data_IF_306491975766
#
_entry.id   IF_306491975766
#
_cell.length_a   1.000
_cell.length_b   1.000
_cell.length_c   1.000
_cell.angle_alpha   90.00
_cell.angle_beta   90.00
_cell.angle_gamma   90.00
#
_symmetry.space_group_name_H-M   'P 1'
#
loop_
_entity.id
_entity.type
_entity.pdbx_description
1 polymer ?
#
# COMPACT_ATOMS: atom_id res chain seq x y z
N UNK A 1 11.30 1.79 -3.11
CA UNK A 1 11.79 2.53 -2.56
C UNK A 1 12.11 2.36 -1.03
N UNK A 2 10.94 2.93 -0.25
CA UNK A 2 10.81 2.90 0.86
C UNK A 2 11.52 1.42 2.02
N UNK A 3 10.95 0.07 1.05
CA UNK A 3 11.12 -1.19 1.69
C UNK A 3 12.70 -1.16 1.13
N UNK A 4 13.35 -0.73 0.70
CA UNK A 4 14.54 -0.88 0.35
C UNK A 4 15.73 0.22 0.46
N UNK A 5 15.74 1.16 1.40
CA UNK A 5 16.27 1.94 1.73
C UNK A 5 17.83 1.37 2.56
N UNK A 6 17.67 0.22 2.85
CA UNK A 6 18.89 -0.28 3.84
C UNK A 6 19.52 -1.42 2.75
N UNK A 7 19.20 -1.29 1.71
CA UNK A 7 19.64 -2.31 0.89
C UNK A 7 20.63 -1.70 -0.07
N UNK A 8 20.81 -0.77 -0.57
CA UNK A 8 21.35 -0.08 -1.28
C UNK A 8 21.25 0.86 -2.58
N UNK A 9 21.47 1.30 -3.61
CA UNK A 9 21.23 1.90 -4.61
C UNK A 9 19.97 0.92 -5.29
N UNK A 10 19.16 1.30 -5.96
CA UNK A 10 18.31 0.56 -6.87
C UNK A 10 18.95 1.35 -8.22
N UNK A 11 18.68 0.13 -8.84
CA UNK A 11 19.18 0.20 -10.13
C UNK A 11 17.52 0.49 -11.27
N UNK A 12 17.13 1.58 -12.03
CA UNK A 12 16.22 1.90 -12.43
C UNK A 12 15.52 0.70 -13.48
N UNK A 13 16.84 -0.18 -14.10
CA UNK A 13 16.41 -1.92 -14.90
C UNK A 13 15.65 -1.99 -14.01
N UNK A 14 16.23 -2.55 -12.94
CA UNK A 14 15.53 -3.77 -12.38
C UNK A 14 14.06 -3.25 -11.68
N UNK A 15 14.56 -2.30 -11.32
CA UNK A 15 12.68 -1.04 -10.69
C UNK A 15 11.95 -1.52 -11.92
N UNK A 16 11.98 -1.28 -12.99
CA UNK A 16 11.43 -1.19 -14.30
C UNK A 16 10.65 -2.82 -14.36
N UNK A 17 11.93 -4.15 -14.20
CA UNK A 17 10.99 -5.29 -14.45
C UNK A 17 10.29 -5.88 -13.13
N UNK A 18 10.84 -4.84 -11.90
CA UNK A 18 10.13 -5.83 -11.10
C UNK A 18 8.41 -5.47 -10.95
N UNK A 19 8.59 -4.38 -11.62
CA UNK A 19 6.85 -3.43 -11.07
C UNK A 19 6.69 -3.50 -12.42
N UNK A 20 6.70 -4.21 -13.65
CA UNK A 20 6.73 -4.72 -14.72
C UNK A 20 6.36 -3.12 -15.63
N UNK A 21 7.02 -2.16 -15.41
CA UNK A 21 6.86 -1.02 -15.77
C UNK A 21 7.73 -0.63 -16.72
N UNK A 22 7.37 0.31 -17.85
CA UNK A 22 8.38 0.82 -19.00
C UNK A 22 9.74 1.79 -18.53
N UNK A 23 11.04 1.21 -19.22
CA UNK A 23 12.05 2.37 -18.84
C UNK A 23 11.92 3.54 -18.65
N UNK A 24 11.06 4.17 -19.66
CA UNK A 24 10.63 5.46 -19.67
C UNK A 24 9.77 5.91 -18.47
N UNK A 25 8.81 4.85 -18.00
CA UNK A 25 7.96 4.72 -16.82
C UNK A 25 8.78 5.85 -15.53
N UNK A 26 9.91 4.62 -15.37
CA UNK A 26 10.66 4.63 -13.93
C UNK A 26 11.53 6.03 -14.42
N UNK A 27 12.35 6.11 -15.63
CA UNK A 27 12.76 7.16 -15.68
C UNK A 27 11.97 8.74 -15.28
N UNK A 28 10.89 8.61 -15.71
CA UNK A 28 9.99 9.88 -15.51
C UNK A 28 9.57 9.78 -13.99
N UNK A 29 9.29 8.98 -13.53
CA UNK A 29 8.96 8.79 -11.94
C UNK A 29 10.29 8.91 -10.93
N UNK A 30 11.51 8.51 -11.73
CA UNK A 30 12.93 9.18 -11.07
C UNK A 30 13.19 10.67 -11.05
N UNK A 31 12.79 11.23 -12.27
CA UNK A 31 12.80 12.52 -12.20
C UNK A 31 12.39 13.21 -11.00
N UNK A 32 10.87 13.15 -10.90
CA UNK A 32 9.64 13.63 -10.40
C UNK A 32 10.43 13.44 -8.64
N UNK A 33 10.82 11.95 -8.52
CA UNK A 33 11.42 12.10 -6.76
C UNK A 33 12.36 12.83 -6.62
N UNK A 34 13.58 13.49 -7.49
CA UNK A 34 14.66 13.68 -7.71
C UNK A 34 14.35 15.10 -7.24
N UNK A 35 13.23 15.72 -7.86
CA UNK A 35 12.50 17.60 -8.27
C UNK A 35 11.31 17.09 -6.43
N UNK A 36 11.44 15.92 -6.13
CA UNK A 36 10.87 16.31 -4.92
C UNK A 36 11.86 15.93 -3.71
N UNK A 37 13.23 15.88 -4.10
CA UNK A 37 14.19 15.97 -2.82
C UNK A 37 14.20 14.66 -2.42
N UNK A 38 13.73 13.30 -2.57
CA UNK A 38 13.82 12.19 -1.89
C UNK A 38 14.99 11.13 -2.24
N UNK A 39 15.43 11.79 -3.70
CA UNK A 39 16.24 10.68 -3.90
C UNK A 39 17.62 11.48 -4.81
N UNK A 40 18.60 11.33 -4.78
CA UNK A 40 19.61 11.55 -5.71
C UNK A 40 19.84 10.23 -6.56
N UNK A 41 20.93 10.54 -8.08
CA UNK A 41 20.85 9.40 -9.07
C UNK A 41 22.07 9.57 -9.20
N UNK A 42 22.86 7.92 -9.49
CA UNK A 42 24.53 8.01 -9.68
C UNK A 42 24.53 7.06 -10.81
N UNK A 43 25.53 7.48 -12.03
CA UNK A 43 25.46 6.85 -13.20
C UNK A 43 26.88 5.91 -12.86
N UNK A 44 26.66 4.78 -12.37
CA UNK A 44 27.60 3.72 -12.62
C UNK A 44 27.24 2.76 -13.78
N UNK A 45 28.56 3.02 -14.70
CA UNK A 45 29.25 2.43 -15.51
C UNK A 45 27.52 3.07 -16.47
N UNK A 46 27.11 1.57 -17.93
CA UNK A 46 26.10 1.87 -18.20
C UNK A 46 24.67 2.03 -17.76
N UNK A 47 24.31 1.84 -16.49
CA UNK A 47 23.66 2.23 -15.41
C UNK A 47 23.13 3.45 -14.44
N UNK A 48 21.60 3.73 -14.56
CA UNK A 48 21.72 4.81 -13.63
C UNK A 48 20.84 4.04 -12.15
N UNK A 49 21.22 4.60 -10.85
CA UNK A 49 21.24 3.95 -9.51
C UNK A 49 20.68 5.58 -9.24
N UNK A 50 19.37 4.65 -8.33
CA UNK A 50 18.77 5.19 -7.76
C UNK A 50 18.95 5.38 -5.89
N UNK A 51 19.34 6.75 -5.14
CA UNK A 51 20.24 6.45 -3.92
C UNK A 51 18.47 7.31 -3.39
N UNK A 52 18.37 6.78 -2.04
CA UNK A 52 17.32 7.89 -1.59
C UNK A 52 18.07 8.54 -0.21
N UNK A 53 17.38 10.08 -0.24
CA UNK A 53 18.27 10.69 0.67
C UNK A 53 18.39 9.97 2.05
N UNK A 54 16.87 9.71 2.13
CA UNK A 54 16.99 9.35 3.82
C UNK A 54 16.59 7.55 4.12
N UNK A 55 16.60 6.97 5.04
CA UNK A 55 15.94 5.99 5.21
C UNK A 55 14.81 5.78 6.12
N UNK A 56 14.05 4.87 6.04
CA UNK A 56 13.34 4.12 7.12
C UNK A 56 11.73 5.06 7.58
N UNK A 57 11.88 5.04 8.54
CA UNK A 57 10.75 6.39 9.22
C UNK A 57 11.24 7.49 8.40
N UNK A 58 12.00 7.78 8.38
CA UNK A 58 12.38 9.33 8.14
C UNK A 58 12.02 9.67 6.50
N UNK A 59 12.49 8.52 5.72
CA UNK A 59 12.09 8.68 4.50
C UNK A 59 10.50 8.08 4.29
N UNK A 60 9.98 7.63 4.82
CA UNK A 60 8.48 7.89 4.77
C UNK A 60 7.94 9.45 5.70
N UNK A 61 8.17 9.92 6.25
CA UNK A 61 7.75 11.11 6.76
C UNK A 61 7.95 12.11 5.45
N UNK A 62 9.28 12.19 5.13
CA UNK A 62 9.38 13.25 3.83
C UNK A 62 8.63 13.09 2.50
N UNK A 63 7.96 11.68 2.31
CA UNK A 63 7.56 10.98 1.05
C UNK A 63 5.84 10.98 0.98
N UNK A 64 5.82 11.14 2.37
CA UNK A 64 3.95 10.40 3.08
C UNK A 64 3.28 11.64 1.81
N UNK A 65 2.99 13.02 1.54
CA UNK A 65 2.41 13.70 0.92
C UNK A 65 2.34 13.73 -0.11
N UNK A 66 3.06 12.46 -0.55
CA UNK A 66 3.35 12.43 -2.13
C UNK A 66 2.89 11.42 -2.34
N UNK A 67 2.25 10.37 -1.65
CA UNK A 67 1.91 9.16 -1.64
C UNK A 67 0.58 8.99 -2.24
N UNK A 68 -0.39 8.23 -3.38
CA UNK A 68 -1.48 8.00 -3.24
C UNK A 68 -2.11 7.15 -2.45
N UNK A 69 -3.82 7.64 -1.79
CA UNK A 69 -4.71 6.65 -1.01
C UNK A 69 -4.62 5.66 -2.32
N UNK A 70 -4.25 4.23 -2.28
CA UNK A 70 -4.63 2.92 -3.03
C UNK A 70 -6.26 3.02 -3.37
N UNK A 71 -6.82 3.30 -1.97
CA UNK A 71 -8.65 2.84 -2.39
C UNK A 71 -9.06 3.56 -3.29
N UNK A 72 -9.76 3.09 -4.34
CA UNK A 72 -10.62 4.25 -5.31
C UNK A 72 -11.82 3.80 -4.92
N UNK A 73 -12.78 2.74 -4.62
CA UNK A 73 -13.73 2.38 -3.92
C UNK A 73 -14.43 1.62 -2.91
N UNK A 74 -14.94 1.67 -1.93
CA UNK A 74 -15.08 0.46 -1.12
C UNK A 74 -16.78 0.02 -1.50
N UNK A 75 -16.53 -0.85 -2.04
CA UNK A 75 -17.90 -2.23 -2.07
C UNK A 75 -18.38 -3.14 -0.82
N UNK A 76 -19.50 -3.39 -0.23
CA UNK A 76 -19.93 -4.41 0.38
C UNK A 76 -20.59 -5.20 -0.24
N UNK A 77 -20.04 -6.66 -0.02
CA UNK A 77 -20.55 -8.04 -0.44
C UNK A 77 -20.62 -9.04 0.31
N UNK A 78 -21.44 -10.12 0.17
CA UNK A 78 -22.06 -11.38 0.61
C UNK A 78 -21.63 -12.15 0.94
N UNK A 79 -20.31 -12.48 0.13
CA UNK A 79 -19.49 -14.23 0.16
C UNK A 79 -18.02 -13.75 0.71
N UNK A 80 -17.47 -14.41 1.12
CA UNK A 80 -15.98 -14.41 1.94
C UNK A 80 -15.34 -13.64 0.85
N UNK A 81 -14.01 -12.85 1.13
CA UNK A 81 -12.91 -13.06 0.33
C UNK A 81 -12.62 -13.51 -0.61
N UNK A 82 -12.50 -13.61 -1.94
CA UNK A 82 -11.64 -13.94 -2.74
C UNK A 82 -9.96 -14.50 -2.82
N UNK A 83 -9.75 -15.48 -3.29
CA UNK A 83 -8.35 -16.26 -3.09
C UNK A 83 -7.14 -14.64 -3.24
N UNK A 84 -7.86 -14.20 -4.15
CA UNK A 84 -6.44 -13.04 -4.50
C UNK A 84 -7.09 -11.69 -3.90
N UNK A 85 -8.25 -11.52 -3.01
CA UNK A 85 -7.71 -10.49 -2.17
C UNK A 85 -6.97 -10.54 -0.65
N UNK A 86 -6.44 -9.57 0.17
CA UNK A 86 -5.46 -9.01 0.83
C UNK A 86 -6.19 -8.58 2.09
N UNK A 87 -6.72 -8.88 3.93
CA UNK A 87 -6.50 -8.10 4.40
C UNK A 87 -5.90 -6.73 4.45
N UNK A 88 -6.89 -5.90 4.70
CA UNK A 88 -6.95 -4.13 4.52
C UNK A 88 -7.54 -3.21 5.11
N UNK A 89 -7.38 -2.18 5.72
CA UNK A 89 -7.62 -1.24 6.22
C UNK A 89 -7.66 -1.51 7.86
N UNK A 90 -8.89 -1.28 8.60
CA UNK A 90 -9.17 -1.86 10.26
C UNK A 90 -8.86 -2.91 10.62
N UNK A 91 -9.10 -4.18 9.54
CA UNK A 91 -8.86 -5.47 9.91
C UNK A 91 -7.51 -5.73 10.01
N UNK A 92 -6.51 -5.25 8.95
CA UNK A 92 -5.47 -5.50 8.96
C UNK A 92 -4.36 -4.99 9.73
N UNK A 93 -4.75 -3.91 10.14
CA UNK A 93 -4.59 -2.82 11.76
C UNK A 93 -4.23 -3.74 12.68
N UNK A 94 -5.40 -3.96 13.16
CA UNK A 94 -5.58 -4.94 14.06
C UNK A 94 -5.44 -6.39 14.86
N UNK A 95 -4.58 -6.55 13.54
CA UNK A 95 -3.92 -8.11 13.62
C UNK A 95 -2.37 -7.56 13.66
N UNK A 96 -1.82 -6.17 13.61
CA UNK A 96 -0.44 -5.98 13.84
C UNK A 96 -0.38 -4.75 14.99
N UNK A 97 -1.49 -4.31 15.79
CA UNK A 97 -1.70 -3.32 16.87
C UNK A 97 -2.34 -4.36 17.77
N UNK A 98 -2.71 -3.17 18.79
CA UNK A 98 -3.80 -3.31 20.04
C UNK A 98 -4.70 -3.22 19.80
N UNK A 99 -5.18 -2.41 18.74
CA UNK A 99 -6.59 -2.22 17.86
C UNK A 99 -7.30 -3.05 18.15
N UNK A 100 -9.09 -3.17 18.74
CA UNK A 100 -9.82 -4.49 18.63
C UNK A 100 -9.87 -4.93 17.12
N UNK A 101 -10.39 -6.09 16.72
CA UNK A 101 -10.72 -6.74 15.34
C UNK A 101 -12.13 -5.90 14.77
N UNK A 102 -12.69 -5.30 13.72
CA UNK A 102 -13.48 -4.66 13.50
C UNK A 102 -14.72 -5.54 13.60
N UNK A 103 -15.95 -5.48 13.34
CA UNK A 103 -16.96 -5.80 13.30
C UNK A 103 -17.28 -6.15 11.92
N UNK A 104 -16.97 -5.57 10.74
CA UNK A 104 -16.59 -6.34 9.54
C UNK A 104 -15.55 -6.35 8.93
N UNK A 105 -15.15 -7.33 8.21
CA UNK A 105 -13.71 -7.62 7.74
C UNK A 105 -13.67 -6.95 6.43
N UNK A 106 -12.30 -6.20 6.79
CA UNK A 106 -12.08 -5.09 5.29
C UNK A 106 -11.12 -6.49 4.11
N UNK A 107 -11.22 -5.97 2.97
CA UNK A 107 -9.91 -6.87 2.42
C UNK A 107 -9.75 -5.96 0.70
N UNK A 108 -8.65 -6.30 0.56
CA UNK A 108 -7.94 -5.16 -0.83
C UNK A 108 -7.83 -6.07 -1.68
N UNK A 109 -8.51 -5.26 -3.09
CA UNK A 109 -8.46 -6.46 -3.95
C UNK A 109 -8.27 -5.19 -5.19
N UNK A 110 -7.16 -5.73 -6.57
CA UNK A 110 -6.76 -5.13 -7.36
C UNK A 110 -7.92 -4.46 -8.26
N UNK A 111 -8.56 -3.01 -8.66
CA UNK A 111 -9.84 -2.96 -9.55
C UNK A 111 -10.14 -3.78 -10.95
N UNK A 112 -8.88 -3.71 -11.60
CA UNK A 112 -8.42 -4.62 -12.63
C UNK A 112 -8.66 -6.07 -12.65
N UNK A 113 -8.51 -6.68 -11.18
CA UNK A 113 -8.98 -8.17 -11.35
C UNK A 113 -10.18 -8.83 -11.91
N UNK A 114 -9.72 -10.22 -12.63
CA UNK A 114 -10.87 -10.30 -12.87
C UNK A 114 -11.99 -10.97 -11.90
N UNK A 115 -11.46 -11.00 -10.51
CA UNK A 115 -12.39 -11.58 -9.34
C UNK A 115 -13.27 -10.24 -8.85
N UNK A 116 -12.89 -9.13 -9.98
CA UNK A 116 -14.09 -8.25 -9.26
C UNK A 116 -15.51 -8.13 -10.02
N UNK A 117 -15.66 -8.93 -11.41
CA UNK A 117 -16.59 -9.23 -12.15
C UNK A 117 -17.64 -10.36 -11.42
N UNK A 118 -16.80 -10.93 -10.68
CA UNK A 118 -17.66 -12.07 -9.51
C UNK A 118 -18.67 -11.86 -8.49
N UNK A 119 -18.57 -10.15 -7.88
CA UNK A 119 -18.58 -9.91 -7.02
C UNK A 119 -19.82 -9.34 -6.70
N UNK A 120 -20.88 -9.85 -6.32
CA UNK A 120 -22.31 -8.91 -6.11
C UNK A 120 -22.15 -7.78 -4.67
N UNK A 121 -22.02 -6.59 -5.66
CA UNK A 121 -22.31 -5.42 -4.25
C UNK A 121 -23.82 -5.26 -3.78
N UNK A 122 -23.77 -5.28 -2.38
CA UNK A 122 -25.19 -5.18 -1.65
C UNK A 122 -24.67 -3.97 -0.75
N UNK A 123 -26.22 -3.44 -0.18
CA UNK A 123 -26.22 -2.32 0.77
C UNK A 123 -25.86 -2.94 2.15
N UNK A 124 -25.09 -1.71 2.91
CA UNK A 124 -24.87 -1.86 3.89
C UNK A 124 -26.31 -2.48 5.10
N UNK A 125 -26.75 -2.18 4.52
CA UNK A 125 -27.70 -2.66 5.71
C UNK A 125 -28.20 -3.93 6.37
N UNK A 126 -27.48 -4.99 5.79
CA UNK A 126 -27.36 -6.20 5.89
C UNK A 126 -26.83 -6.33 7.30
N UNK A 127 -27.10 -7.57 7.80
CA UNK A 127 -27.29 -8.55 9.49
C UNK A 127 -25.63 -8.07 9.73
N UNK A 128 -24.64 -7.76 10.46
CA UNK A 128 -23.55 -7.79 10.39
C UNK A 128 -22.48 -9.11 10.65
N UNK A 129 -22.02 -9.45 10.42
CA UNK A 129 -20.97 -10.57 10.05
C UNK A 129 -21.77 -11.34 8.79
N UNK A 130 -22.54 -11.30 7.81
CA UNK A 130 -22.83 -11.77 6.80
C UNK A 130 -23.07 -11.24 5.38
N UNK A 131 -21.53 -10.19 5.70
CA UNK A 131 -20.85 -9.49 4.15
C UNK A 131 -19.01 -8.80 5.24
N UNK A 132 -18.73 -8.36 3.94
CA UNK A 132 -17.12 -8.43 3.78
C UNK A 132 -17.47 -6.60 3.57
N UNK A 133 -16.41 -5.73 3.25
CA UNK A 133 -16.04 -4.77 2.57
C UNK A 133 -14.63 -5.08 2.01
N UNK A 134 -14.77 -4.86 0.88
CA UNK A 134 -13.97 -4.84 -0.41
C UNK A 134 -13.60 -3.27 -1.02
N UNK A 135 -11.93 -3.01 -0.81
CA UNK A 135 -11.39 -1.91 -0.83
C UNK A 135 -10.74 -2.07 -2.57
N UNK A 136 -11.60 -1.46 -3.56
CA UNK A 136 -11.09 -1.83 -4.99
C UNK A 136 -9.81 -0.82 -5.11
N UNK A 137 -8.43 -1.26 -5.35
CA UNK A 137 -7.58 -0.46 -5.12
C UNK A 137 -6.77 -0.10 -6.65
N UNK A 138 -6.28 1.18 -6.36
CA UNK A 138 -6.01 1.59 -8.03
C UNK A 138 -4.32 0.86 -8.37
N UNK A 139 -4.00 0.22 -7.58
CA UNK A 139 -3.04 -0.70 -8.19
C UNK A 139 -2.95 -2.26 -7.47
N UNK A 140 -2.58 -3.10 -7.66
CA UNK A 140 -2.55 -4.89 -7.42
C UNK A 140 -1.80 -4.65 -5.91
N UNK A 141 -2.45 -5.08 -4.80
CA UNK A 141 -2.01 -5.39 -3.55
C UNK A 141 -0.96 -6.10 -3.25
N UNK A 142 -0.60 -7.64 -4.64
CA UNK A 142 -0.10 -8.25 -4.26
C UNK A 142 1.41 -8.21 -4.56
N UNK A 143 1.59 -6.65 -5.22
CA UNK A 143 3.05 -6.06 -5.61
C UNK A 143 3.87 -6.13 -4.30
N UNK A 144 2.89 -5.70 -3.08
CA UNK A 144 3.64 -5.71 -1.67
C UNK A 144 3.56 -6.33 -0.18
N UNK A 145 1.84 -6.74 -0.74
CA UNK A 145 1.29 -8.07 0.36
C UNK A 145 2.07 -8.71 0.79
N UNK A 146 2.10 -9.03 2.33
CA UNK A 146 2.98 -9.93 3.02
C UNK A 146 2.25 -10.80 3.63
N UNK A 147 1.88 -11.92 3.91
CA UNK A 147 1.30 -13.11 4.81
C UNK A 147 -0.16 -12.76 4.44
N UNK A 148 -0.14 -12.79 3.88
CA UNK A 148 -2.28 -12.14 3.11
C UNK A 148 -2.76 -11.22 3.13
N UNK A 149 -1.89 -10.02 3.99
CA UNK A 149 -2.09 -8.85 4.36
C UNK A 149 -1.90 -7.24 3.42
N UNK A 150 -2.08 -5.93 3.19
CA UNK A 150 -1.49 -5.47 2.50
C UNK A 150 -0.47 -4.57 3.18
N UNK A 151 0.16 -4.29 2.64
CA UNK A 151 1.90 -3.46 3.03
C UNK A 151 1.40 -2.68 4.01
N UNK A 152 2.52 -2.40 5.12
CA UNK A 152 2.22 -1.01 5.83
C UNK A 152 2.04 0.10 5.31
N UNK A 153 2.84 0.59 3.81
CA UNK A 153 2.68 2.12 3.81
C UNK A 153 1.47 1.87 2.67
N UNK A 154 0.75 0.76 2.16
CA UNK A 154 -0.22 1.06 1.60
C UNK A 154 -1.67 0.80 2.38
N UNK A 155 -1.47 0.27 3.60
CA UNK A 155 -2.42 0.31 4.92
C UNK A 155 -2.43 1.90 5.44
N UNK A 156 -1.07 2.08 5.71
CA UNK A 156 -1.03 3.65 5.74
C UNK A 156 -2.14 4.76 5.22
N UNK A 157 -1.60 4.75 3.90
CA UNK A 157 -2.36 5.49 3.27
C UNK A 157 -4.13 5.08 2.61
N UNK A 158 -3.53 3.79 2.90
CA UNK A 158 -5.67 3.99 2.88
C UNK A 158 -6.18 4.48 4.25
N UNK A 159 -6.02 4.29 5.15
CA UNK A 159 -6.62 4.89 6.59
C UNK A 159 -5.64 6.39 6.35
N UNK A 160 -5.29 7.13 5.84
CA UNK A 160 -4.65 8.65 6.17
C UNK A 160 -6.30 9.49 6.63
N UNK A 161 -7.42 9.10 5.90
CA UNK A 161 -8.50 9.96 5.82
C UNK A 161 -9.74 9.19 7.01
N UNK A 162 -8.83 8.15 8.16
CA UNK A 162 -9.86 7.94 9.04
C UNK A 162 -9.25 9.03 10.21
N UNK A 163 -11.08 9.62 10.48
CA UNK A 163 -11.01 10.50 11.80
C UNK A 163 -11.22 9.40 12.97
N UNK A 164 -10.66 8.30 13.19
CA UNK A 164 -10.78 7.69 14.85
C UNK A 164 -9.14 7.90 15.25
N UNK A 165 -8.98 8.40 16.38
CA UNK A 165 -8.01 8.74 16.74
C UNK A 165 -7.20 7.47 17.55
N UNK A 166 -7.77 6.56 17.72
CA UNK A 166 -7.21 5.03 17.96
C UNK A 166 -6.62 4.59 17.03
N UNK A 167 -7.50 4.80 15.70
CA UNK A 167 -6.70 4.05 14.32
C UNK A 167 -5.29 4.64 14.11
N UNK A 168 -5.56 5.96 14.46
CA UNK A 168 -4.57 6.69 13.99
C UNK A 168 -3.30 6.94 14.79
N UNK A 169 -3.59 6.89 16.38
CA UNK A 169 -2.73 6.35 17.20
C UNK A 169 -1.95 4.95 16.94
N UNK A 170 -3.09 3.98 16.80
CA UNK A 170 -2.12 2.91 16.30
C UNK A 170 -1.47 2.62 14.91
N UNK A 171 -1.72 3.35 14.11
CA UNK A 171 -1.00 3.19 12.69
C UNK A 171 0.16 3.91 13.04
N UNK A 172 0.27 5.23 13.73
CA UNK A 172 1.60 5.88 13.83
C UNK A 172 2.69 4.62 14.83
N UNK A 173 2.33 4.61 15.59
CA UNK A 173 3.07 3.36 16.62
C UNK A 173 3.24 2.58 15.74
N UNK A 174 2.38 1.65 14.89
CA UNK A 174 3.34 0.42 13.85
C UNK A 174 4.27 0.99 12.96
N UNK A 175 3.59 2.17 12.04
CA UNK A 175 5.02 2.48 11.51
C UNK A 175 6.38 3.22 12.17
N UNK A 176 6.80 3.69 13.76
CA UNK A 176 7.28 4.10 14.21
C UNK A 176 8.07 3.03 14.78
N UNK A 177 7.77 1.68 14.67
CA UNK A 177 8.28 0.54 15.04
C UNK A 177 8.97 -0.47 14.19
N UNK A 178 7.91 0.06 12.96
CA UNK A 178 8.42 -1.14 11.95
C UNK A 178 9.99 -1.11 11.48
N UNK A 179 10.47 -2.38 11.24
CA UNK A 179 12.28 -2.33 10.68
C UNK A 179 11.97 -1.77 9.41
N UNK A 180 12.67 -0.61 8.88
CA UNK A 180 12.50 -0.42 7.11
C UNK A 180 13.61 -1.35 6.13
#
# INVERSE_FOLDING_TARGET
>A
MLYNGNKGPIIKKHAADELGLTRTSITRASEQLKKMGLISEKKSGKESEMITVETGYTLYELAKDHLINPVQKTICVSVKPHKESFIAGESALSKQSMLGTPKIDIFALFKNSNAVQSLTEIDEQWDEGLFAKIELWKYDPKLFANNGMVDLISLAMSLSDNEDERVQGELQELLEKYKW
#
